data_IF_971932718783
#
_entry.id   IF_971932718783
#
_cell.length_a   1.000
_cell.length_b   1.000
_cell.length_c   1.000
_cell.angle_alpha   90.00
_cell.angle_beta   90.00
_cell.angle_gamma   90.00
#
_symmetry.space_group_name_H-M   'P 1'
#
loop_
_entity.id
_entity.type
_entity.pdbx_description
1 polymer ?
#
# COMPACT_ATOMS: atom_id res chain seq x y z
N UNK A 1 52.72 -25.93 -23.49
CA UNK A 1 51.47 -25.59 -22.53
C UNK A 1 51.57 -24.25 -22.15
N UNK A 2 50.23 -23.69 -22.48
CA UNK A 2 50.41 -22.15 -22.88
C UNK A 2 50.49 -21.37 -21.25
N UNK A 3 51.88 -20.56 -21.13
CA UNK A 3 52.41 -19.30 -20.71
C UNK A 3 51.39 -18.21 -20.95
N UNK A 4 50.31 -17.67 -20.25
CA UNK A 4 49.62 -16.46 -20.68
C UNK A 4 50.11 -15.76 -19.15
N UNK A 5 51.51 -14.99 -18.74
CA UNK A 5 51.54 -14.00 -17.97
C UNK A 5 50.78 -12.43 -18.56
N UNK A 6 49.83 -12.30 -18.17
CA UNK A 6 49.19 -10.80 -18.86
C UNK A 6 50.56 -10.39 -17.55
N UNK A 7 50.63 -8.89 -17.51
CA UNK A 7 51.33 -7.83 -16.50
C UNK A 7 50.96 -7.24 -15.95
N UNK A 8 49.70 -7.51 -15.14
CA UNK A 8 49.01 -7.09 -14.57
C UNK A 8 49.98 -6.18 -13.22
N UNK A 9 50.66 -4.63 -13.76
CA UNK A 9 51.33 -4.12 -12.81
C UNK A 9 50.11 -3.87 -11.46
N UNK A 10 50.59 -4.00 -10.46
CA UNK A 10 50.06 -3.65 -8.84
C UNK A 10 49.87 -2.32 -8.96
N UNK A 11 48.44 -1.60 -8.92
CA UNK A 11 48.50 -0.32 -8.76
C UNK A 11 48.88 0.01 -6.97
N UNK A 12 50.08 0.33 -7.02
CA UNK A 12 50.45 0.90 -5.83
C UNK A 12 50.28 2.61 -5.48
N UNK A 13 49.47 2.96 -6.28
CA UNK A 13 49.32 4.20 -6.12
C UNK A 13 48.26 3.68 -4.74
N UNK A 14 48.71 4.18 -3.62
CA UNK A 14 47.78 5.16 -2.65
C UNK A 14 46.70 5.81 -2.81
N UNK A 15 45.23 5.34 -2.51
CA UNK A 15 44.11 5.52 -3.40
C UNK A 15 44.11 7.12 -2.15
N UNK A 16 44.05 8.43 -2.70
CA UNK A 16 44.04 9.70 -2.33
C UNK A 16 42.69 9.40 -0.74
N UNK A 17 43.28 9.69 0.17
CA UNK A 17 42.40 9.75 1.42
C UNK A 17 41.21 10.79 1.54
N UNK A 18 40.31 10.60 1.09
CA UNK A 18 39.14 12.03 0.73
C UNK A 18 38.98 11.76 2.19
N UNK A 19 38.94 13.32 2.77
CA UNK A 19 38.00 13.96 3.96
C UNK A 19 36.76 14.30 3.69
N UNK A 20 36.32 14.64 2.65
CA UNK A 20 35.28 15.30 2.57
C UNK A 20 34.47 14.66 1.65
N UNK A 21 32.69 13.69 1.77
CA UNK A 21 32.28 13.10 0.52
C UNK A 21 31.44 13.87 -0.01
N UNK A 22 30.89 13.74 -0.98
CA UNK A 22 29.82 14.60 -1.65
C UNK A 22 28.27 14.17 -0.95
N UNK A 23 27.34 15.21 -0.12
CA UNK A 23 26.35 15.20 0.60
C UNK A 23 25.31 14.24 -0.06
N UNK A 24 25.37 13.95 -1.12
CA UNK A 24 23.91 12.94 -1.91
C UNK A 24 25.06 11.68 -1.55
N UNK A 25 26.13 11.00 -0.84
CA UNK A 25 26.43 9.93 -0.63
C UNK A 25 26.17 9.67 1.09
N UNK A 26 25.11 10.66 1.84
CA UNK A 26 24.48 10.50 3.47
C UNK A 26 25.37 9.68 4.03
N UNK A 27 26.76 9.82 3.96
CA UNK A 27 27.42 9.34 5.52
C UNK A 27 27.54 10.07 6.61
N UNK A 28 26.63 10.28 7.33
CA UNK A 28 26.42 10.53 8.61
C UNK A 28 27.03 10.35 9.44
N UNK A 29 28.73 9.83 9.28
CA UNK A 29 29.70 9.70 10.42
C UNK A 29 30.76 10.56 10.24
N UNK A 30 30.54 11.25 8.63
CA UNK A 30 31.61 11.61 7.95
C UNK A 30 31.09 12.91 7.44
N UNK A 31 32.55 14.39 7.47
CA UNK A 31 31.76 15.23 6.49
C UNK A 31 31.43 15.44 5.38
N UNK A 32 30.69 16.28 4.68
CA UNK A 32 30.10 15.95 3.67
C UNK A 32 29.89 17.46 2.79
N UNK A 33 30.13 17.66 1.66
CA UNK A 33 30.27 18.82 0.85
C UNK A 33 29.21 18.41 -0.30
N UNK A 34 28.35 20.37 -0.25
CA UNK A 34 27.09 20.10 -1.55
C UNK A 34 27.91 20.13 -2.82
N UNK A 35 27.29 19.07 -3.52
CA UNK A 35 27.92 18.68 -4.76
C UNK A 35 27.10 19.03 -6.11
N UNK A 36 27.71 20.24 -6.80
CA UNK A 36 27.05 20.85 -7.61
C UNK A 36 26.89 19.95 -9.60
N UNK A 37 27.54 18.73 -9.18
CA UNK A 37 27.44 17.53 -10.66
C UNK A 37 26.07 17.41 -10.46
N UNK A 38 26.05 16.47 -11.76
CA UNK A 38 24.52 15.99 -12.31
C UNK A 38 24.02 15.27 -10.95
N UNK A 39 24.76 14.46 -10.42
CA UNK A 39 24.34 13.43 -9.59
C UNK A 39 24.08 14.11 -8.11
N UNK A 40 24.72 14.93 -8.07
CA UNK A 40 23.89 16.00 -6.69
C UNK A 40 23.04 17.02 -6.94
N UNK A 41 22.40 17.64 -8.24
CA UNK A 41 21.58 18.25 -8.49
C UNK A 41 20.40 17.64 -8.15
N UNK A 42 20.87 15.94 -9.12
CA UNK A 42 19.38 15.65 -8.97
C UNK A 42 18.89 14.87 -7.40
N UNK A 43 20.36 14.79 -6.88
CA UNK A 43 19.88 14.35 -5.08
C UNK A 43 19.03 15.63 -4.79
N UNK A 44 19.25 16.60 -4.22
CA UNK A 44 18.58 17.73 -4.07
C UNK A 44 17.39 17.86 -4.61
N UNK A 45 17.09 17.55 -5.72
CA UNK A 45 15.73 17.64 -6.73
C UNK A 45 15.03 16.79 -5.52
N UNK A 46 15.37 15.85 -5.66
CA UNK A 46 14.47 14.75 -4.81
C UNK A 46 14.41 14.73 -3.18
N UNK A 47 15.41 14.53 -2.36
CA UNK A 47 15.43 15.30 -1.30
C UNK A 47 14.79 16.94 -0.99
N UNK A 48 14.29 18.18 -1.61
CA UNK A 48 13.74 18.67 -1.42
C UNK A 48 12.03 18.10 -1.85
N UNK A 49 11.95 17.27 -2.44
CA UNK A 49 10.69 16.41 -2.74
C UNK A 49 10.42 15.59 -1.76
N UNK A 50 11.15 15.98 -0.37
CA UNK A 50 10.84 14.82 0.62
C UNK A 50 10.25 14.44 0.98
N UNK A 51 9.15 13.43 1.60
CA UNK A 51 7.93 13.39 1.69
C UNK A 51 7.31 14.04 3.38
N UNK A 52 7.78 14.50 3.70
CA UNK A 52 7.22 15.08 4.88
C UNK A 52 6.05 16.66 4.50
N UNK A 53 6.31 16.72 3.39
CA UNK A 53 4.98 17.65 3.18
C UNK A 53 4.23 17.57 1.81
N UNK A 54 4.81 15.83 1.53
CA UNK A 54 3.83 15.59 0.07
C UNK A 54 2.11 15.13 1.10
N UNK A 55 1.46 15.73 0.21
CA UNK A 55 -0.08 15.12 0.86
C UNK A 55 -0.81 13.96 0.47
N UNK A 56 0.04 13.45 -0.29
CA UNK A 56 -0.38 11.95 -0.41
C UNK A 56 0.31 11.07 0.20
N UNK A 57 1.16 11.39 1.23
CA UNK A 57 1.94 10.75 2.11
C UNK A 57 1.16 10.82 3.52
N UNK A 58 0.73 12.05 3.80
CA UNK A 58 -0.19 12.52 4.83
C UNK A 58 -1.46 12.50 4.72
N UNK A 59 -1.87 11.92 3.70
CA UNK A 59 -3.20 11.50 3.54
C UNK A 59 -4.61 11.38 4.96
N UNK A 60 -3.83 11.03 5.86
CA UNK A 60 -3.86 10.81 7.28
C UNK A 60 -4.54 12.09 7.59
N UNK A 61 -4.06 13.05 7.72
CA UNK A 61 -4.50 14.39 8.07
C UNK A 61 -5.36 15.14 7.79
N UNK A 62 -5.81 14.80 6.06
CA UNK A 62 -6.75 15.41 5.44
C UNK A 62 -7.99 15.05 5.87
N UNK A 63 -9.11 15.97 5.29
CA UNK A 63 -10.77 14.93 5.44
C UNK A 63 -10.98 14.32 4.52
N UNK A 64 -11.50 12.66 4.42
CA UNK A 64 -11.08 12.51 3.22
C UNK A 64 -13.03 11.98 3.36
N UNK A 65 -13.33 12.07 2.35
CA UNK A 65 -14.87 12.22 1.55
C UNK A 65 -15.01 10.84 0.80
N UNK A 66 -16.67 10.47 1.12
CA UNK A 66 -17.17 9.54 0.30
C UNK A 66 -17.48 9.82 -0.79
N UNK A 67 -16.82 9.20 -2.21
CA UNK A 67 -17.24 9.33 -3.24
C UNK A 67 -18.82 8.35 -3.65
N UNK A 68 -19.74 9.23 -3.72
CA UNK A 68 -20.86 8.74 -3.73
C UNK A 68 -21.16 8.06 -5.54
N UNK A 69 -20.06 8.01 -6.01
CA UNK A 69 -19.82 7.18 -7.59
C UNK A 69 -19.90 5.99 -7.38
N UNK A 70 -18.75 5.22 -6.13
CA UNK A 70 -18.85 4.09 -5.50
C UNK A 70 -19.64 3.24 -4.63
N UNK A 71 -20.96 3.81 -4.68
CA UNK A 71 -22.50 3.33 -3.80
C UNK A 71 -23.59 2.54 -4.70
N UNK A 72 -24.01 1.89 -4.39
CA UNK A 72 -25.11 1.13 -4.73
C UNK A 72 -26.03 0.94 -3.69
N UNK A 73 -27.10 0.90 -4.31
CA UNK A 73 -28.18 0.68 -3.41
C UNK A 73 -28.82 -0.22 -2.37
N UNK A 74 -29.06 0.04 -1.01
CA UNK A 74 -29.14 -1.62 -0.11
C UNK A 74 -27.53 -2.12 0.69
N UNK A 75 -26.32 -1.08 0.39
CA UNK A 75 -25.00 -1.01 1.14
C UNK A 75 -25.69 -1.36 2.44
N UNK A 76 -26.60 -0.25 2.74
CA UNK A 76 -26.52 -0.23 4.33
C UNK A 76 -26.65 -1.57 5.49
N UNK A 77 -26.86 -2.72 4.85
CA UNK A 77 -27.55 -4.03 5.19
C UNK A 77 -26.40 -4.52 5.55
N UNK A 78 -24.96 -4.56 5.12
CA UNK A 78 -23.98 -4.83 5.03
C UNK A 78 -23.02 -4.11 5.57
N UNK A 79 -22.92 -2.99 6.57
CA UNK A 79 -22.10 -2.14 7.29
C UNK A 79 -21.67 -3.34 7.85
N UNK A 80 -22.13 -3.77 9.23
CA UNK A 80 -21.92 -4.49 10.37
C UNK A 80 -20.60 -5.48 9.77
N UNK A 81 -21.38 -6.14 8.94
CA UNK A 81 -20.36 -7.18 8.51
C UNK A 81 -19.35 -6.57 7.31
N UNK A 82 -19.39 -5.57 7.20
CA UNK A 82 -18.02 -4.40 6.51
C UNK A 82 -16.96 -3.86 7.95
N UNK A 83 -17.45 -3.82 8.54
CA UNK A 83 -16.82 -2.92 9.75
C UNK A 83 -16.03 -4.58 10.06
N UNK A 84 -16.66 -5.90 10.36
CA UNK A 84 -15.79 -6.69 10.92
C UNK A 84 -14.97 -7.13 9.94
N UNK A 85 -14.45 -7.27 8.90
CA UNK A 85 -13.87 -7.63 7.54
C UNK A 85 -13.04 -6.65 7.58
N UNK A 86 -13.08 -5.39 7.44
CA UNK A 86 -12.58 -3.96 7.71
C UNK A 86 -11.06 -4.69 8.80
N UNK A 87 -11.95 -4.39 10.09
CA UNK A 87 -10.90 -4.53 11.40
C UNK A 87 -9.96 -5.72 11.17
N UNK A 88 -10.39 -7.28 10.73
CA UNK A 88 -9.79 -8.11 10.39
C UNK A 88 -8.30 -8.17 9.62
N UNK A 89 -9.04 -7.24 8.05
CA UNK A 89 -7.91 -6.68 7.44
C UNK A 89 -6.90 -6.00 7.93
N UNK A 90 -7.45 -5.05 8.69
CA UNK A 90 -6.29 -3.86 9.06
C UNK A 90 -5.47 -4.57 10.25
N UNK A 91 -5.60 -5.52 11.14
CA UNK A 91 -5.20 -5.95 11.83
C UNK A 91 -3.79 -7.36 11.37
N UNK A 92 -4.37 -7.96 10.46
CA UNK A 92 -3.15 -8.96 9.47
C UNK A 92 -2.12 -8.19 9.07
N UNK A 93 -2.53 -6.91 8.58
CA UNK A 93 -1.59 -5.74 7.69
C UNK A 93 -0.71 -5.26 9.03
N UNK A 94 -1.54 -4.83 10.03
CA UNK A 94 -0.50 -4.13 11.26
C UNK A 94 0.56 -5.10 11.47
N UNK A 95 -0.45 -6.48 11.88
CA UNK A 95 1.19 -7.25 12.54
C UNK A 95 1.93 -7.65 11.61
N UNK A 96 1.96 -7.72 9.93
CA UNK A 96 3.08 -7.70 8.92
C UNK A 96 3.70 -6.54 8.73
N UNK A 97 3.14 -5.38 8.94
CA UNK A 97 3.51 -4.19 9.34
C UNK A 97 5.24 -3.71 10.49
N UNK A 98 4.22 -4.58 11.73
CA UNK A 98 5.00 -5.02 13.05
C UNK A 98 6.22 -5.92 12.97
N UNK A 99 5.81 -6.82 12.33
CA UNK A 99 6.80 -8.27 11.71
C UNK A 99 8.15 -7.62 11.34
N UNK A 100 7.93 -6.92 10.20
CA UNK A 100 9.42 -6.22 9.21
C UNK A 100 9.55 -4.33 9.45
N UNK A 101 9.04 -4.04 10.75
CA UNK A 101 9.40 -2.56 10.68
C UNK A 101 8.77 -1.74 9.80
N UNK A 102 7.58 -1.82 9.37
CA UNK A 102 7.39 -1.10 8.14
C UNK A 102 5.98 0.31 8.69
N UNK A 103 6.27 1.26 8.59
CA UNK A 103 5.75 2.45 8.98
C UNK A 103 4.55 3.04 8.73
N UNK A 104 4.13 3.05 7.06
CA UNK A 104 2.96 3.43 6.21
C UNK A 104 2.67 2.28 5.85
N UNK A 105 0.99 2.52 5.05
CA UNK A 105 0.71 1.43 4.30
C UNK A 105 1.26 1.05 2.80
N UNK A 106 1.08 2.25 2.17
CA UNK A 106 2.19 2.80 1.11
C UNK A 106 3.24 1.73 0.85
N UNK A 107 4.37 1.92 1.94
CA UNK A 107 5.73 0.84 2.03
C UNK A 107 5.07 -0.41 1.91
N UNK A 108 4.37 -1.10 2.99
CA UNK A 108 3.67 -2.43 2.99
C UNK A 108 3.46 -3.09 1.66
N UNK A 109 2.18 -2.30 1.23
CA UNK A 109 1.23 -2.82 0.28
C UNK A 109 1.71 -2.71 -1.43
N UNK A 110 2.83 -1.83 -1.56
CA UNK A 110 3.93 -1.74 -2.74
C UNK A 110 4.69 -2.24 -2.38
N UNK A 111 5.66 -2.98 -1.91
CA UNK A 111 6.73 -3.90 -1.23
C UNK A 111 8.09 -2.62 -1.21
N UNK A 112 7.55 -1.35 -1.96
CA UNK A 112 8.89 -0.34 -1.77
C UNK A 112 9.26 0.30 -0.38
N UNK A 113 10.29 -0.48 0.68
CA UNK A 113 10.50 -0.10 1.79
C UNK A 113 11.66 0.98 1.67
N UNK A 114 11.26 2.29 2.36
CA UNK A 114 12.25 3.02 2.22
C UNK A 114 13.27 2.79 3.36
N UNK A 115 13.27 2.62 4.45
CA UNK A 115 14.21 2.42 5.39
C UNK A 115 14.24 1.14 6.04
N UNK A 116 14.72 0.52 5.19
CA UNK A 116 15.38 -1.13 5.48
C UNK A 116 16.94 -1.12 5.82
N UNK A 117 16.41 -1.52 7.71
CA UNK A 117 18.17 -1.92 8.19
C UNK A 117 18.42 -3.10 8.16
N UNK A 118 18.83 -3.31 7.35
CA UNK A 118 19.48 -4.63 7.15
C UNK A 118 19.94 -5.81 8.11
N UNK A 119 19.02 -6.18 8.91
CA UNK A 119 19.66 -6.83 10.37
C UNK A 119 19.80 -8.46 10.25
N UNK A 120 19.72 -9.21 9.02
CA UNK A 120 19.23 -10.29 9.51
C UNK A 120 20.59 -11.09 7.79
N UNK A 121 21.29 -10.21 7.28
CA UNK A 121 22.06 -10.66 6.11
C UNK A 121 21.57 -10.97 4.91
N UNK A 122 19.77 -10.91 5.16
CA UNK A 122 19.06 -11.15 3.82
C UNK A 122 18.88 -10.02 2.97
N UNK A 123 19.16 -10.18 1.32
CA UNK A 123 19.10 -9.27 0.50
C UNK A 123 17.83 -8.37 0.66
N UNK A 124 17.63 -7.19 0.20
CA UNK A 124 16.35 -6.15 0.74
C UNK A 124 15.22 -6.80 -0.63
N UNK A 125 15.97 -7.16 -1.74
CA UNK A 125 15.04 -7.77 -2.83
C UNK A 125 14.21 -9.34 -2.04
N UNK A 126 14.88 -10.19 -1.39
CA UNK A 126 14.13 -11.25 -0.91
C UNK A 126 12.76 -10.74 0.29
N UNK A 127 13.26 -10.01 1.21
CA UNK A 127 12.39 -9.56 1.93
C UNK A 127 11.10 -8.86 1.86
N UNK A 128 11.31 -7.93 0.20
CA UNK A 128 10.31 -7.24 -0.62
C UNK A 128 9.60 -8.15 -1.32
N UNK A 129 10.07 -9.33 -1.55
CA UNK A 129 9.52 -10.46 -2.28
C UNK A 129 8.52 -11.29 -1.87
N UNK A 130 9.04 -11.23 -0.49
CA UNK A 130 8.40 -12.17 1.12
C UNK A 130 7.28 -10.98 1.47
N UNK A 131 7.30 -9.90 1.89
CA UNK A 131 6.28 -9.17 1.71
C UNK A 131 5.50 -9.12 0.90
N UNK A 132 5.09 -8.88 -0.43
CA UNK A 132 4.42 -8.83 -1.29
C UNK A 132 3.45 -10.05 -1.51
N UNK A 133 4.67 -11.31 -1.14
CA UNK A 133 3.69 -12.63 -0.91
C UNK A 133 3.00 -12.60 -0.02
N UNK A 134 3.18 -12.32 1.49
CA UNK A 134 1.81 -12.00 2.45
C UNK A 134 0.87 -10.99 2.38
N UNK A 135 1.34 -9.88 1.80
CA UNK A 135 0.15 -8.91 1.46
C UNK A 135 -0.59 -9.76 0.36
N UNK A 136 -0.10 -10.22 -0.51
CA UNK A 136 -0.96 -11.28 -1.32
C UNK A 136 -2.03 -12.56 -1.09
N UNK A 137 -1.28 -12.76 -0.24
CA UNK A 137 -2.07 -13.91 0.84
C UNK A 137 -3.12 -12.96 1.40
N UNK A 138 -3.22 -12.05 2.33
CA UNK A 138 -3.66 -11.03 2.96
C UNK A 138 -5.13 -10.75 2.02
N UNK A 139 -4.85 -10.42 0.90
CA UNK A 139 -5.63 -9.63 0.06
C UNK A 139 -6.29 -10.77 -0.50
N UNK A 140 -6.21 -12.21 -0.95
CA UNK A 140 -6.73 -13.50 -1.41
C UNK A 140 -7.53 -14.00 -0.49
N UNK A 141 -7.32 -13.86 1.02
CA UNK A 141 -8.07 -14.30 2.24
C UNK A 141 -9.50 -13.81 2.01
N UNK A 142 -8.83 -12.49 2.05
CA UNK A 142 -10.38 -11.10 2.23
C UNK A 142 -11.14 -10.98 0.91
N UNK A 143 -11.09 -11.34 -0.08
CA UNK A 143 -11.69 -11.82 -1.35
C UNK A 143 -12.32 -13.08 -1.44
N UNK A 144 -11.43 -14.31 -0.52
CA UNK A 144 -12.14 -15.64 -0.46
C UNK A 144 -13.51 -15.19 0.77
N UNK A 145 -13.04 -14.52 1.36
CA UNK A 145 -14.43 -14.26 2.84
C UNK A 145 -15.54 -13.76 1.61
N UNK A 146 -14.88 -12.41 1.32
CA UNK A 146 -16.41 -11.72 0.38
C UNK A 146 -17.23 -12.41 -0.67
N UNK A 147 -16.48 -13.56 -1.58
CA UNK A 147 -17.14 -14.51 -1.86
C UNK A 147 -17.94 -15.42 -1.38
N UNK A 148 -17.21 -16.03 -0.45
CA UNK A 148 -18.41 -17.35 0.27
C UNK A 148 -19.26 -16.66 0.97
N UNK A 149 -19.38 -15.12 1.18
CA UNK A 149 -21.21 -15.06 2.11
C UNK A 149 -21.71 -14.50 0.84
N UNK A 150 -21.38 -14.91 -0.05
CA UNK A 150 -22.33 -14.25 -1.36
C UNK A 150 -23.20 -15.55 -1.92
N UNK A 151 -23.16 -16.54 -1.13
CA UNK A 151 -23.86 -18.00 -1.35
C UNK A 151 -23.41 -18.67 -2.91
N UNK A 152 -22.89 -18.14 -3.54
CA UNK A 152 -21.98 -18.07 -4.83
C UNK A 152 -21.10 -19.73 -4.84
N UNK A 153 -22.15 -20.82 -4.34
CA UNK A 153 -21.53 -22.22 -4.38
C UNK A 153 -20.99 -23.01 -5.84
N UNK A 154 -21.12 -21.93 -7.37
CA UNK A 154 -20.48 -22.91 -7.81
C UNK A 154 -18.77 -23.05 -7.60
N UNK A 155 -18.67 -24.73 -7.04
CA UNK A 155 -17.22 -25.16 -6.70
C UNK A 155 -16.40 -25.29 -8.32
N UNK A 156 -16.15 -23.90 -8.65
CA UNK A 156 -14.75 -23.84 -9.38
C UNK A 156 -13.70 -23.87 -8.78
N UNK A 157 -12.97 -25.06 -9.85
CA UNK A 157 -11.39 -25.98 -9.77
C UNK A 157 -10.56 -24.55 -9.24
N UNK A 158 -10.39 -23.70 -9.03
CA UNK A 158 -9.92 -22.40 -9.25
C UNK A 158 -9.59 -22.10 -7.49
N UNK A 159 -9.88 -22.59 -6.79
CA UNK A 159 -9.46 -22.40 -5.22
C UNK A 159 -8.13 -23.18 -5.09
N UNK A 160 -7.23 -22.58 -6.09
CA UNK A 160 -5.86 -22.99 -5.68
C UNK A 160 -5.44 -21.69 -5.05
N UNK A 161 -4.13 -22.11 -4.27
CA UNK A 161 -4.10 -20.66 -3.28
C UNK A 161 -2.67 -19.74 -4.11
N UNK A 162 -3.11 -19.66 -5.28
CA UNK A 162 -2.22 -18.82 -6.11
C UNK A 162 -3.17 -18.50 -6.99
N UNK A 163 -4.41 -18.60 -7.62
CA UNK A 163 -5.21 -18.66 -8.79
C UNK A 163 -5.30 -17.09 -8.44
N UNK A 164 -4.36 -15.77 -10.02
CA UNK A 164 -4.36 -14.98 -10.04
C UNK A 164 -5.55 -13.97 -9.58
N UNK A 165 -6.99 -14.43 -9.35
CA UNK A 165 -7.92 -13.61 -9.43
C UNK A 165 -9.53 -14.61 -9.41
N UNK A 166 -9.55 -14.38 -7.54
CA UNK A 166 -10.80 -15.03 -7.53
C UNK A 166 -11.69 -13.99 -8.30
N UNK A 167 -12.74 -15.19 -9.06
CA UNK A 167 -13.69 -14.30 -10.00
C UNK A 167 -14.91 -13.98 -8.94
N UNK A 168 -15.57 -12.96 -8.87
CA UNK A 168 -16.47 -12.83 -7.97
C UNK A 168 -17.65 -12.21 -9.14
N UNK A 169 -18.72 -12.99 -8.73
CA UNK A 169 -20.03 -12.23 -10.00
C UNK A 169 -20.36 -11.09 -9.77
N UNK A 170 -20.68 -10.80 -10.45
CA UNK A 170 -21.07 -8.78 -9.99
C UNK A 170 -22.72 -8.83 -10.04
N UNK A 171 -23.35 -9.04 -9.04
CA UNK A 171 -24.88 -9.03 -8.78
C UNK A 171 -25.23 -7.82 -8.24
N UNK A 172 -26.13 -7.19 -7.95
CA UNK A 172 -27.19 -6.13 -7.47
C UNK A 172 -26.27 -6.41 -5.52
N UNK A 173 -26.27 -7.48 -4.94
CA UNK A 173 -25.64 -8.10 -3.69
C UNK A 173 -24.22 -7.67 -3.68
N UNK A 174 -23.51 -8.43 -4.42
CA UNK A 174 -21.86 -7.95 -4.79
C UNK A 174 -21.41 -6.82 -4.33
N UNK A 175 -22.08 -5.70 -4.95
CA UNK A 175 -22.34 -4.26 -5.41
C UNK A 175 -22.84 -3.96 -4.24
N UNK A 176 -24.12 -3.87 -3.54
CA UNK A 176 -24.06 -3.47 -2.47
C UNK A 176 -23.05 -3.78 -1.07
N UNK A 177 -22.49 -4.48 -1.13
CA UNK A 177 -21.71 -5.48 -0.40
C UNK A 177 -20.32 -4.50 -0.48
N UNK A 178 -19.51 -4.68 -1.58
CA UNK A 178 -18.64 -3.82 -1.89
C UNK A 178 -18.61 -2.47 -1.23
N UNK A 179 -19.93 -1.65 -1.88
CA UNK A 179 -20.11 -0.14 -1.71
C UNK A 179 -20.31 -0.06 -0.09
N UNK A 180 -20.74 -1.10 0.62
CA UNK A 180 -20.59 -1.08 2.07
C UNK A 180 -19.23 -1.63 2.73
N UNK A 181 -17.90 -1.93 2.41
CA UNK A 181 -16.84 -2.20 2.39
C UNK A 181 -15.87 -0.65 1.80
N UNK A 182 -16.21 0.13 1.13
CA UNK A 182 -16.27 1.11 0.61
C UNK A 182 -16.47 2.43 1.63
N UNK A 183 -17.50 2.27 1.93
CA UNK A 183 -17.92 3.07 3.05
C UNK A 183 -17.30 3.06 4.39
N UNK A 184 -17.50 2.05 4.90
CA UNK A 184 -16.48 2.16 6.12
C UNK A 184 -15.22 1.99 6.18
N UNK A 185 -14.45 1.83 5.05
CA UNK A 185 -13.05 2.39 4.85
C UNK A 185 -12.76 4.16 4.71
N UNK A 186 -14.27 4.72 4.26
CA UNK A 186 -13.40 6.14 3.33
C UNK A 186 -14.76 6.88 4.32
N UNK A 187 -15.94 6.39 5.16
CA UNK A 187 -16.87 7.14 5.91
C UNK A 187 -16.03 7.13 7.03
N UNK A 188 -15.41 8.31 7.82
CA UNK A 188 -14.71 8.75 8.99
C UNK A 188 -16.05 9.21 9.80
N UNK A 189 -16.36 8.50 10.84
CA UNK A 189 -17.06 9.08 12.04
C UNK A 189 -16.16 9.88 12.29
N UNK A 190 -15.96 11.13 12.38
CA UNK A 190 -15.49 12.22 13.17
C UNK A 190 -15.96 12.10 14.46
N UNK A 191 -14.85 11.53 15.88
CA UNK A 191 -14.75 11.03 17.08
C UNK A 191 -15.14 12.66 18.06
N UNK A 192 -16.65 12.60 17.62
CA UNK A 192 -17.41 13.95 18.45
C UNK A 192 -16.50 13.63 19.90
N UNK A 193 -16.03 14.67 20.30
CA UNK A 193 -15.56 15.00 21.49
C UNK A 193 -16.01 15.02 22.98
N UNK A 194 -17.36 13.71 22.81
CA UNK A 194 -17.84 13.52 24.30
C UNK A 194 -16.71 13.10 25.16
N UNK A 195 -16.03 13.95 25.78
CA UNK A 195 -16.82 13.68 27.56
C UNK A 195 -15.43 13.12 28.09
N UNK A 196 -14.93 11.94 27.60
CA UNK A 196 -14.12 10.70 28.36
C UNK A 196 -12.41 11.07 27.49
N UNK A 197 -11.84 11.29 28.43
CA UNK A 197 -10.40 11.38 27.94
C UNK A 197 -9.20 10.43 27.64
N UNK A 198 -9.95 9.25 27.19
CA UNK A 198 -9.41 8.57 26.66
C UNK A 198 -9.29 8.61 25.26
N UNK A 199 -8.29 8.94 24.42
CA UNK A 199 -7.52 8.75 22.84
C UNK A 199 -7.73 7.90 22.31
N UNK A 200 -8.77 6.87 22.17
CA UNK A 200 -8.32 5.35 21.44
C UNK A 200 -7.43 6.20 20.33
N UNK A 201 -6.00 6.32 20.04
CA UNK A 201 -5.32 6.58 19.14
C UNK A 201 -5.51 5.15 18.20
N UNK A 202 -6.87 5.04 17.38
CA UNK A 202 -6.96 4.51 16.17
C UNK A 202 -6.90 5.22 14.78
N UNK A 203 -5.17 5.78 15.11
CA UNK A 203 -4.87 6.72 14.28
C UNK A 203 -4.25 6.52 12.90
N UNK A 204 -4.38 4.57 12.81
CA UNK A 204 -3.56 3.94 11.74
C UNK A 204 -5.20 3.40 10.96
N UNK A 205 -5.15 4.69 9.98
CA UNK A 205 -6.18 4.70 8.64
C UNK A 205 -5.16 3.96 7.39
N UNK A 206 -6.11 2.80 7.37
CA UNK A 206 -5.76 1.80 6.16
C UNK A 206 -6.90 2.45 4.73
N UNK A 207 -6.59 2.50 3.95
CA UNK A 207 -7.17 2.43 2.92
C UNK A 207 -7.13 1.29 1.57
N UNK A 208 -6.31 0.63 1.71
CA UNK A 208 -6.52 -0.42 1.06
C UNK A 208 -7.36 -1.45 1.07
N UNK A 209 -8.61 -1.50 2.13
CA UNK A 209 -9.41 -2.91 2.23
C UNK A 209 -10.27 -2.45 1.30
N UNK A 210 -10.48 -1.36 1.00
CA UNK A 210 -11.91 -1.08 -0.01
C UNK A 210 -11.31 -1.93 -1.17
N UNK A 211 -10.26 -1.46 -1.55
CA UNK A 211 -9.63 -2.01 -2.85
C UNK A 211 -9.57 -3.00 -3.51
N UNK A 212 -9.51 -4.19 -2.01
CA UNK A 212 -9.63 -5.78 -2.37
C UNK A 212 -10.88 -6.14 -3.37
N UNK A 213 -11.46 -5.05 -3.12
CA UNK A 213 -12.65 -5.71 -4.31
C UNK A 213 -12.86 -4.86 -5.50
N UNK A 214 -12.09 -4.08 -6.08
CA UNK A 214 -11.70 -2.88 -6.97
C UNK A 214 -12.41 -3.16 -8.69
N UNK A 215 -12.24 -4.66 -8.24
CA UNK A 215 -13.32 -5.01 -9.87
C UNK A 215 -14.70 -4.74 -9.52
N UNK A 216 -14.86 -4.80 -8.71
CA UNK A 216 -16.82 -4.33 -8.63
C UNK A 216 -16.83 -2.91 -8.09
N UNK A 217 -16.47 -2.39 -7.50
CA UNK A 217 -16.26 -0.61 -7.57
C UNK A 217 -16.31 -0.35 -8.73
N UNK A 218 -14.79 -0.61 -9.30
CA UNK A 218 -15.45 -0.11 -11.17
C UNK A 218 -15.77 -0.80 -11.88
N UNK A 219 -16.71 -1.25 -11.59
CA UNK A 219 -18.12 -1.48 -12.10
C UNK A 219 -19.46 -0.96 -12.01
N UNK A 220 -19.20 -0.64 -10.20
CA UNK A 220 -20.22 0.25 -9.78
C UNK A 220 -20.23 1.81 -10.18
N UNK A 221 -18.88 2.30 -10.40
CA UNK A 221 -18.63 3.67 -10.75
C UNK A 221 -18.83 3.58 -12.68
N UNK A 222 -18.65 2.62 -13.02
CA UNK A 222 -19.36 2.95 -14.45
C UNK A 222 -20.67 2.77 -15.26
N UNK A 223 -21.39 2.19 -13.85
CA UNK A 223 -23.14 1.77 -13.78
C UNK A 223 -23.67 3.60 -13.62
N UNK A 224 -23.27 3.96 -12.61
CA UNK A 224 -23.66 5.35 -11.73
C UNK A 224 -22.95 6.47 -12.81
N UNK A 225 -21.48 6.66 -13.62
CA UNK A 225 -21.57 7.52 -14.35
C UNK A 225 -22.51 7.24 -15.85
N UNK A 226 -22.71 6.22 -16.31
CA UNK A 226 -23.65 5.87 -17.18
C UNK A 226 -25.06 6.53 -16.98
N UNK A 227 -25.42 6.30 -15.57
CA UNK A 227 -26.88 6.94 -15.29
C UNK A 227 -26.68 8.35 -15.49
N UNK A 228 -25.65 8.89 -15.03
CA UNK A 228 -25.66 10.44 -14.88
C UNK A 228 -25.96 11.05 -15.73
N UNK A 229 -25.02 10.41 -17.20
CA UNK A 229 -24.71 11.08 -18.04
C UNK A 229 -26.58 11.38 -19.13
N UNK A 230 -27.00 9.78 -18.52
CA UNK A 230 -28.50 9.81 -19.51
C UNK A 230 -29.08 10.98 -18.59
N UNK A 231 -29.33 11.09 -17.35
CA UNK A 231 -30.01 12.39 -16.81
C UNK A 231 -29.43 13.64 -17.25
N UNK A 232 -28.77 13.98 -18.14
CA UNK A 232 -28.51 15.61 -17.98
C UNK A 232 -28.74 15.87 -19.63
N UNK A 233 -29.25 14.67 -20.23
CA UNK A 233 -29.45 14.42 -21.84
C UNK A 233 -31.05 14.91 -21.84
N UNK A 234 -31.25 15.37 -21.26
CA UNK A 234 -32.80 15.76 -20.73
C UNK A 234 -32.81 16.97 -20.22
#
# INVERSE_FOLDING_TARGET
MLFIFGLGQPVDVKLPVIDKYPDFMEKKHRESYVSERILGTLYHCIKVDTPQNDSLLNYKNYGITVDEEFLAEGYEDYIEEAVTMRDDYNWRLKSLMKKYSIKTEPEIITGNIIQFRGTDGKKIYDVRKTISIEVAVIIQKTRLSFRRDLDDHEDTEDDLPFSSRVHIKITNESKAKASAWYYVTYHRKKHDSLGNGQIWHDDEIFLSFAWTVSDILLAIRKENIASKIQSTEW
#
